data_IF_522676538694
#
_entry.id   IF_522676538694
#
_cell.length_a   1.000
_cell.length_b   1.000
_cell.length_c   1.000
_cell.angle_alpha   90.00
_cell.angle_beta   90.00
_cell.angle_gamma   90.00
#
_symmetry.space_group_name_H-M   'P 1'
#
loop_
_entity.id
_entity.type
_entity.pdbx_description
1 polymer ?
#
# COMPACT_ATOMS: atom_id res chain seq x y z
N UNK A 1 22.43 14.59 -12.64
CA UNK A 1 20.93 14.84 -13.12
C UNK A 1 20.14 15.71 -13.98
N UNK A 2 19.55 14.74 -14.93
CA UNK A 2 19.11 16.11 -16.00
C UNK A 2 17.43 16.22 -15.85
N UNK A 3 17.03 17.29 -15.72
CA UNK A 3 15.53 17.49 -15.15
C UNK A 3 14.69 17.38 -16.48
N UNK A 4 14.01 16.63 -17.11
CA UNK A 4 13.38 16.69 -18.23
C UNK A 4 12.11 18.01 -18.59
N UNK A 5 11.61 17.89 -17.43
CA UNK A 5 10.25 18.75 -17.25
C UNK A 5 9.80 19.29 -15.84
N UNK A 6 9.69 20.39 -15.71
CA UNK A 6 9.65 20.87 -14.15
C UNK A 6 8.58 21.95 -14.26
N UNK A 7 7.33 21.72 -14.15
CA UNK A 7 6.10 23.03 -14.15
C UNK A 7 5.37 22.75 -12.42
N UNK A 8 5.03 24.47 -11.99
CA UNK A 8 4.11 24.71 -11.37
C UNK A 8 5.10 24.58 -9.48
N UNK A 9 3.86 24.19 -8.78
CA UNK A 9 4.75 23.42 -7.63
C UNK A 9 5.26 22.10 -7.06
N UNK A 10 6.54 21.93 -7.10
CA UNK A 10 6.83 21.03 -7.08
C UNK A 10 8.28 20.58 -5.94
N UNK A 11 7.91 21.61 -5.04
CA UNK A 11 8.66 21.55 -3.29
C UNK A 11 7.71 21.26 -2.29
N UNK A 12 6.64 21.62 -2.74
CA UNK A 12 5.64 21.42 -1.54
C UNK A 12 5.11 20.06 -1.43
N UNK A 13 5.25 19.92 -0.15
CA UNK A 13 5.14 18.03 0.50
C UNK A 13 3.41 18.28 0.57
N UNK A 14 2.37 17.16 0.39
CA UNK A 14 1.07 16.96 0.40
C UNK A 14 1.61 15.06 1.56
N UNK A 15 0.16 14.87 1.92
CA UNK A 15 0.10 13.73 2.35
C UNK A 15 0.21 13.03 0.88
N UNK A 16 0.32 11.57 0.88
CA UNK A 16 0.79 10.71 -0.21
C UNK A 16 -0.44 10.27 -0.70
N UNK A 17 -1.20 10.04 0.30
CA UNK A 17 -2.89 8.97 0.55
C UNK A 17 -2.23 7.57 -0.28
N UNK A 18 -2.94 7.50 -1.43
CA UNK A 18 -3.04 5.94 -2.12
C UNK A 18 -1.75 5.85 -2.51
N UNK A 19 -0.64 6.95 -3.33
CA UNK A 19 0.53 6.82 -3.69
C UNK A 19 1.32 6.15 -2.65
N UNK A 20 1.14 6.46 -1.29
CA UNK A 20 1.83 5.76 -0.34
C UNK A 20 2.01 3.81 -0.06
N UNK A 21 1.34 3.17 -0.99
CA UNK A 21 0.79 1.94 -1.36
C UNK A 21 2.24 1.54 -1.98
N UNK A 22 3.26 2.22 -2.98
CA UNK A 22 4.49 1.93 -3.58
C UNK A 22 5.08 1.69 -2.72
N UNK A 23 5.57 2.58 -1.94
CA UNK A 23 6.16 2.11 -0.49
C UNK A 23 5.83 0.82 0.44
N UNK A 24 4.88 1.01 0.79
CA UNK A 24 4.45 -0.14 1.54
C UNK A 24 4.45 -1.60 1.11
N UNK A 25 3.94 -1.79 -0.71
CA UNK A 25 4.03 -2.59 -1.59
C UNK A 25 6.08 -3.45 -1.19
N UNK A 26 7.14 -1.77 -1.30
CA UNK A 26 8.45 -2.38 -0.90
C UNK A 26 8.29 -3.02 0.10
N UNK A 27 8.03 -2.84 1.08
CA UNK A 27 8.15 -3.13 2.82
C UNK A 27 7.52 -4.36 2.53
N UNK A 28 6.25 -4.96 2.32
CA UNK A 28 5.77 -5.74 2.61
C UNK A 28 6.26 -7.34 1.34
N UNK A 29 7.23 -6.81 0.01
CA UNK A 29 7.84 -7.65 -0.17
C UNK A 29 8.97 -8.15 0.17
N UNK A 30 10.32 -7.18 1.13
CA UNK A 30 10.88 -7.17 1.45
C UNK A 30 10.77 -7.60 3.10
N UNK A 31 9.94 -7.58 3.73
CA UNK A 31 9.59 -7.98 4.73
C UNK A 31 9.08 -9.75 4.95
N UNK A 32 8.43 -10.11 3.73
CA UNK A 32 8.49 -11.18 2.92
C UNK A 32 6.38 -12.11 3.44
N UNK A 33 5.70 -10.56 3.65
CA UNK A 33 4.87 -10.71 3.49
C UNK A 33 3.67 -10.92 2.93
N UNK A 34 4.28 -10.17 1.61
CA UNK A 34 4.33 -10.42 -0.11
C UNK A 34 4.33 -10.99 -0.73
N UNK A 35 4.35 -12.24 -1.26
CA UNK A 35 5.19 -13.02 -1.99
C UNK A 35 5.51 -13.17 -3.56
N UNK A 36 3.70 -12.51 -4.30
CA UNK A 36 4.20 -11.94 -5.33
C UNK A 36 2.67 -11.89 -5.65
N UNK A 37 2.62 -11.68 -7.07
CA UNK A 37 1.50 -10.47 -7.60
C UNK A 37 0.00 -10.88 -7.09
N UNK A 38 -0.40 -12.34 -6.76
CA UNK A 38 -1.54 -13.03 -6.15
C UNK A 38 -1.40 -13.28 -4.92
N UNK A 39 -0.18 -13.90 -4.06
CA UNK A 39 -0.12 -14.07 -2.48
C UNK A 39 0.61 -13.24 -1.96
N UNK A 40 -0.61 -13.01 -0.52
CA UNK A 40 -1.36 -13.57 0.40
C UNK A 40 -2.85 -13.13 -0.42
N UNK A 41 -3.69 -13.92 -0.93
CA UNK A 41 -5.22 -13.60 -0.98
C UNK A 41 -5.42 -13.57 0.03
N UNK A 42 -6.40 -12.42 0.59
CA UNK A 42 -6.55 -11.87 2.12
C UNK A 42 -8.57 -11.56 1.61
N UNK A 43 -9.09 -12.64 2.65
CA UNK A 43 -10.38 -12.64 2.22
C UNK A 43 -11.07 -11.30 3.49
N UNK A 44 -11.98 -10.21 3.31
CA UNK A 44 -12.29 -9.51 3.84
C UNK A 44 -12.86 -10.21 5.01
N UNK A 45 -12.92 -9.29 5.95
CA UNK A 45 -13.23 -9.57 7.37
C UNK A 45 -14.33 -8.10 8.28
N UNK A 46 -15.54 -8.83 8.72
CA UNK A 46 -16.16 -7.97 9.29
C UNK A 46 -15.06 -6.68 10.23
N UNK A 47 -15.96 -5.24 9.83
CA UNK A 47 -14.92 -4.05 10.38
C UNK A 47 -13.58 -3.62 9.25
N UNK A 48 -13.81 -4.39 8.48
CA UNK A 48 -12.71 -3.06 7.31
C UNK A 48 -13.37 -2.26 6.64
N UNK A 49 -12.47 -1.20 6.51
CA UNK A 49 -12.87 -0.33 5.49
C UNK A 49 -13.42 -0.69 4.43
N UNK A 50 -14.43 -1.09 3.82
CA UNK A 50 -14.84 -1.48 3.03
C UNK A 50 -16.00 -0.74 1.68
N UNK A 51 -15.61 0.78 1.92
CA UNK A 51 -16.52 1.55 1.21
C UNK A 51 -17.20 1.20 -0.20
N UNK A 52 -15.81 0.73 -0.76
CA UNK A 52 -16.64 0.36 -2.31
C UNK A 52 -16.96 -1.17 -2.24
N UNK A 53 -17.42 -1.34 -3.36
CA UNK A 53 -17.85 -2.82 -3.52
C UNK A 53 -16.60 -3.46 -3.86
N UNK A 54 -16.35 -3.27 -4.89
CA UNK A 54 -14.69 -4.24 -5.32
C UNK A 54 -13.88 -4.35 -3.66
N UNK A 55 -14.21 -3.77 -2.93
CA UNK A 55 -13.19 -3.72 -1.45
C UNK A 55 -14.06 -4.94 -0.75
N UNK A 56 -15.35 -5.49 -0.84
CA UNK A 56 -16.00 -6.25 -0.30
C UNK A 56 -15.89 -7.97 -1.07
N UNK A 57 -14.63 -8.13 -1.43
CA UNK A 57 -14.29 -9.65 -2.11
C UNK A 57 -12.54 -9.83 -1.10
N UNK A 58 -12.13 -10.69 -1.71
CA UNK A 58 -10.88 -11.33 -1.34
C UNK A 58 -10.11 -10.63 -2.68
N UNK A 59 -8.71 -9.97 -1.78
CA UNK A 59 -7.84 -9.13 -2.53
C UNK A 59 -6.23 -9.64 -2.53
N UNK A 60 -5.90 -9.67 -3.73
CA UNK A 60 -4.35 -10.11 -3.68
C UNK A 60 -3.62 -9.14 -3.81
N UNK A 61 -2.36 -9.13 -3.54
CA UNK A 61 -0.93 -7.69 -4.21
C UNK A 61 -1.81 -6.84 -5.28
N UNK A 62 -2.25 -7.67 -6.55
CA UNK A 62 -2.42 -7.19 -7.54
C UNK A 62 -3.46 -6.38 -7.61
N UNK A 63 -5.09 -6.97 -7.55
CA UNK A 63 -6.30 -6.76 -6.91
C UNK A 63 -5.90 -5.42 -5.69
N UNK A 64 -5.55 -5.34 -4.94
CA UNK A 64 -5.06 -4.41 -4.28
C UNK A 64 -4.43 -2.60 -4.66
N UNK A 65 -2.94 -2.92 -5.51
CA UNK A 65 -2.63 -2.11 -6.47
C UNK A 65 -4.41 -1.03 -7.10
N UNK A 66 -4.10 -2.51 -8.38
CA UNK A 66 -5.51 -1.88 -9.06
C UNK A 66 -6.60 -1.22 -8.54
N UNK A 67 -7.33 -2.02 -7.28
CA UNK A 67 -8.40 -1.29 -6.81
C UNK A 67 -8.18 -0.38 -5.88
N UNK A 68 -6.77 -0.14 -5.53
CA UNK A 68 -6.53 1.21 -4.04
C UNK A 68 -7.14 0.66 -3.04
N UNK A 69 -7.08 -0.29 -2.79
CA UNK A 69 -7.79 -1.03 -1.44
C UNK A 69 -7.10 -1.37 -0.03
N UNK A 70 -7.91 0.31 0.43
CA UNK A 70 -7.06 0.84 1.81
C UNK A 70 -6.70 -0.38 2.24
N UNK A 71 -8.06 -1.16 2.98
CA UNK A 71 -7.83 -1.92 4.46
C UNK A 71 -6.75 -3.14 3.99
N UNK A 72 -6.17 -3.39 2.74
CA UNK A 72 -4.80 -4.20 2.64
C UNK A 72 -3.51 -3.50 3.11
N UNK A 73 -3.96 -2.34 2.55
CA UNK A 73 -2.44 -1.69 3.19
C UNK A 73 -2.31 -1.84 4.61
N UNK A 74 -3.19 -1.75 5.17
CA UNK A 74 -3.69 -1.51 6.57
C UNK A 74 -3.05 -3.06 7.66
N UNK A 75 -3.84 -4.22 6.85
CA UNK A 75 -3.11 -5.63 7.19
C UNK A 75 -1.74 -5.49 7.08
N UNK A 76 -0.91 -5.11 6.04
CA UNK A 76 0.68 -5.16 5.51
C UNK A 76 1.18 -4.85 6.56
N UNK A 77 1.00 -3.06 6.95
CA UNK A 77 1.33 -2.13 7.98
C UNK A 77 1.21 -2.78 9.36
N UNK A 78 0.05 -3.62 9.62
CA UNK A 78 -0.04 -4.14 10.98
C UNK A 78 0.91 -5.38 10.99
N UNK A 79 0.98 -6.11 10.32
CA UNK A 79 1.76 -7.42 10.30
C UNK A 79 3.44 -7.29 10.28
N UNK A 80 4.13 -6.12 9.45
CA UNK A 80 4.81 -5.56 9.49
C UNK A 80 5.64 -4.80 11.01
N UNK A 81 4.51 -4.21 11.56
CA UNK A 81 4.41 -3.79 12.83
C UNK A 81 5.51 -2.29 13.07
N UNK A 82 4.62 -1.47 14.14
CA UNK A 82 5.72 -0.32 13.89
C UNK A 82 6.87 0.16 13.90
N UNK A 83 7.99 -0.89 14.48
CA UNK A 83 9.43 -0.46 14.45
C UNK A 83 9.94 -0.73 13.39
N UNK A 84 9.55 -2.12 12.35
CA UNK A 84 10.21 -1.65 11.25
C UNK A 84 9.41 -1.20 9.93
N UNK A 85 8.16 -0.13 10.66
CA UNK A 85 7.76 0.69 9.56
C UNK A 85 8.09 2.14 10.00
N UNK A 86 8.57 1.95 10.87
CA UNK A 86 9.25 3.28 10.91
C UNK A 86 10.40 3.04 10.83
N UNK A 87 11.54 2.26 10.60
CA UNK A 87 12.85 1.94 9.93
C UNK A 87 12.71 2.24 8.59
N UNK A 88 11.67 1.57 7.87
CA UNK A 88 11.59 2.14 6.43
C UNK A 88 11.10 3.54 6.15
N UNK A 89 11.14 4.48 7.11
CA UNK A 89 10.54 5.36 6.64
C UNK A 89 11.46 6.86 7.15
N UNK A 90 12.10 6.52 8.00
CA UNK A 90 13.37 7.71 8.72
C UNK A 90 14.68 7.45 7.56
#
# INVERSE_FOLDING_TARGET
MKIIKQEGNCESRYAPCSTFKIAISLMGYDDGFLIDETHPKLPVKAGYADYLEVWKQSQTPKDWMKNSCVWYSQIITKELGIEKFRDYVT
#
